data_IF_489233796356
#
_entry.id   IF_489233796356
#
_cell.length_a   1.000
_cell.length_b   1.000
_cell.length_c   1.000
_cell.angle_alpha   90.00
_cell.angle_beta   90.00
_cell.angle_gamma   90.00
#
_symmetry.space_group_name_H-M   'P 1'
#
loop_
_entity.id
_entity.type
_entity.pdbx_description
1 polymer ?
#
# COMPACT_ATOMS: atom_id res chain seq x y z
N UNK A 1 -1.06 13.44 22.79
CA UNK A 1 -0.41 12.19 21.42
C UNK A 1 -1.36 12.28 20.15
N UNK A 2 -1.99 11.70 20.45
CA UNK A 2 -3.33 11.54 19.50
C UNK A 2 -3.47 12.91 18.48
N UNK A 3 -4.24 14.18 18.98
CA UNK A 3 -4.31 15.47 18.15
C UNK A 3 -2.98 15.57 17.83
N UNK A 4 -1.67 15.98 17.92
CA UNK A 4 -0.50 16.20 17.32
C UNK A 4 -0.04 15.29 16.16
N UNK A 5 -0.17 14.04 16.60
CA UNK A 5 0.35 13.19 15.35
C UNK A 5 -0.86 13.16 14.41
N UNK A 6 -1.99 13.38 14.50
CA UNK A 6 -3.29 13.22 13.09
C UNK A 6 -3.08 14.69 12.84
N UNK A 7 -2.74 15.96 13.46
CA UNK A 7 -2.95 17.54 13.12
C UNK A 7 -0.77 17.21 12.01
N UNK A 8 -0.42 16.83 12.56
CA UNK A 8 1.36 17.09 11.62
C UNK A 8 0.94 15.76 10.65
N UNK A 9 -0.12 14.54 10.69
CA UNK A 9 0.13 14.13 9.43
C UNK A 9 -0.79 14.74 8.48
N UNK A 10 -1.96 15.31 8.70
CA UNK A 10 -2.31 15.88 8.03
C UNK A 10 -1.76 16.88 7.57
N UNK A 11 -0.58 18.05 7.88
CA UNK A 11 0.14 18.63 7.61
C UNK A 11 1.11 17.82 6.11
N UNK A 12 1.31 17.00 6.79
CA UNK A 12 2.41 16.11 5.50
C UNK A 12 1.48 15.98 4.39
N UNK A 13 0.60 15.96 4.25
CA UNK A 13 -0.51 15.53 3.11
C UNK A 13 -0.76 16.76 2.37
N UNK A 14 -1.13 17.63 3.08
CA UNK A 14 -1.01 18.88 2.39
C UNK A 14 0.20 19.75 1.42
N UNK A 15 1.36 18.89 1.80
CA UNK A 15 2.52 19.87 1.50
C UNK A 15 2.69 19.25 0.13
N UNK A 16 2.50 20.50 -0.98
CA UNK A 16 2.86 20.62 -2.45
C UNK A 16 3.99 20.62 -2.84
N UNK A 17 4.32 19.44 -3.88
CA UNK A 17 5.86 19.49 -4.39
C UNK A 17 6.78 18.44 -3.76
N UNK A 18 5.97 17.16 -2.50
CA UNK A 18 6.52 16.35 -2.09
C UNK A 18 5.82 15.16 -2.34
N UNK A 19 6.54 13.91 -3.38
CA UNK A 19 6.11 12.94 -3.75
C UNK A 19 5.56 12.11 -2.45
N UNK A 20 4.65 11.17 -3.26
CA UNK A 20 3.68 10.29 -1.94
C UNK A 20 4.85 9.50 -1.30
N UNK A 21 6.01 8.65 -2.14
CA UNK A 21 6.57 8.04 -1.49
C UNK A 21 7.32 8.71 -0.11
N UNK A 22 8.14 10.04 -0.16
CA UNK A 22 8.33 10.64 0.66
C UNK A 22 7.34 10.82 1.85
N UNK A 23 6.23 11.70 1.67
CA UNK A 23 5.32 10.99 2.51
C UNK A 23 4.97 9.96 3.20
N UNK A 24 5.21 8.89 2.85
CA UNK A 24 4.91 7.72 3.35
C UNK A 24 6.25 7.34 4.10
N UNK A 25 7.27 7.76 3.92
CA UNK A 25 8.66 7.74 4.51
C UNK A 25 8.87 8.70 5.83
N UNK A 26 8.06 9.88 6.01
CA UNK A 26 7.86 10.92 6.47
C UNK A 26 6.91 10.55 7.60
N UNK A 27 5.63 9.86 7.25
CA UNK A 27 4.76 9.48 7.99
C UNK A 27 5.24 8.20 9.14
N UNK A 28 5.94 7.22 8.43
CA UNK A 28 6.69 5.94 8.63
C UNK A 28 7.18 6.66 10.46
N UNK A 29 8.32 7.39 9.42
CA UNK A 29 9.17 7.89 10.81
C UNK A 29 8.11 8.73 12.18
N UNK A 30 7.32 9.75 11.92
CA UNK A 30 6.30 10.12 12.71
C UNK A 30 5.90 9.10 13.75
N UNK A 31 5.09 7.93 12.46
CA UNK A 31 4.85 6.74 13.88
C UNK A 31 5.76 5.88 14.64
N UNK A 32 6.61 5.75 14.10
CA UNK A 32 7.90 4.79 14.92
C UNK A 32 8.20 6.01 15.61
N UNK A 33 8.82 6.91 15.55
CA UNK A 33 9.52 7.99 16.58
C UNK A 33 8.32 8.07 17.82
N UNK A 34 7.24 9.13 17.33
CA UNK A 34 6.29 9.60 18.30
C UNK A 34 5.32 8.34 18.86
N UNK A 35 4.89 7.77 18.10
CA UNK A 35 3.86 6.64 18.16
C UNK A 35 3.99 5.13 19.21
N UNK A 36 5.40 5.04 18.54
CA UNK A 36 6.11 3.56 19.17
C UNK A 36 6.28 4.03 20.35
N UNK A 37 7.33 4.57 20.63
CA UNK A 37 8.08 4.84 21.54
C UNK A 37 7.54 5.41 23.26
N UNK A 38 5.99 6.43 22.92
CA UNK A 38 4.97 6.59 23.81
C UNK A 38 4.15 5.21 24.42
N UNK A 39 4.34 4.38 23.32
CA UNK A 39 3.60 2.96 23.95
C UNK A 39 4.76 1.87 24.87
N UNK A 40 5.64 2.25 24.43
CA UNK A 40 6.55 1.41 25.03
C UNK A 40 6.88 1.65 26.52
N UNK A 41 7.10 2.82 26.94
CA UNK A 41 7.02 3.40 28.18
C UNK A 41 5.71 3.00 29.46
N UNK A 42 4.31 2.82 29.00
CA UNK A 42 3.44 2.47 29.45
C UNK A 42 3.38 1.13 30.22
N UNK A 43 3.49 1.41 31.45
CA UNK A 43 3.16 -0.05 32.27
C UNK A 43 1.77 -0.52 32.07
N UNK A 44 1.04 -0.03 31.80
CA UNK A 44 -0.78 -0.13 31.89
C UNK A 44 -0.81 -1.05 30.56
N UNK A 45 -1.36 -2.35 30.51
CA UNK A 45 -1.68 -3.16 28.96
C UNK A 45 -2.50 -2.72 28.54
N UNK A 46 -3.52 -2.52 29.26
CA UNK A 46 -4.79 -2.14 28.83
C UNK A 46 -5.05 -0.70 28.15
N UNK A 47 -4.13 -0.10 28.74
CA UNK A 47 -4.42 1.62 28.27
C UNK A 47 -3.08 1.51 27.09
N UNK A 48 -2.05 0.84 26.87
CA UNK A 48 -1.05 0.15 25.89
C UNK A 48 -1.95 0.11 24.62
N UNK A 49 -2.83 -0.83 24.37
CA UNK A 49 -3.76 -1.60 23.72
C UNK A 49 -4.74 -0.37 22.89
N UNK A 50 -5.53 0.38 23.76
CA UNK A 50 -5.74 1.75 23.09
C UNK A 50 -5.32 2.52 22.62
N UNK A 51 -4.04 2.72 22.65
CA UNK A 51 -3.25 3.58 22.18
C UNK A 51 -2.72 3.37 20.77
N UNK A 52 -2.43 1.96 20.80
CA UNK A 52 -1.79 1.22 19.47
C UNK A 52 -2.86 0.97 18.67
N UNK A 53 -4.43 1.27 19.19
CA UNK A 53 -5.31 0.90 18.12
C UNK A 53 -5.30 2.42 17.57
N UNK A 54 -5.74 3.60 18.54
CA UNK A 54 -5.76 4.84 18.26
C UNK A 54 -4.48 5.31 16.90
N UNK A 55 -3.17 4.88 16.94
CA UNK A 55 -2.25 4.97 16.00
C UNK A 55 -2.33 4.71 15.07
N UNK A 56 -2.97 3.19 15.01
CA UNK A 56 -3.51 2.39 13.65
C UNK A 56 -4.39 3.25 12.90
N UNK A 57 -5.19 3.50 14.06
CA UNK A 57 -6.83 4.17 13.25
C UNK A 57 -5.81 6.13 12.38
N UNK A 58 -4.99 6.08 12.86
CA UNK A 58 -4.33 7.53 12.40
C UNK A 58 -3.88 7.41 11.84
N UNK A 59 -3.00 5.96 11.41
CA UNK A 59 -1.86 5.77 9.82
C UNK A 59 -2.88 5.17 9.09
N UNK A 60 -4.46 4.85 8.89
CA UNK A 60 -4.99 4.37 7.86
C UNK A 60 -5.47 6.00 7.82
N UNK A 61 -6.37 6.35 8.21
CA UNK A 61 -6.30 8.08 8.04
C UNK A 61 -5.65 8.40 7.11
N UNK A 62 -4.64 8.73 7.57
CA UNK A 62 -3.42 9.58 6.59
C UNK A 62 -3.47 8.49 5.33
N UNK A 63 -3.06 7.30 5.35
CA UNK A 63 -2.69 6.18 4.60
C UNK A 63 -4.11 6.54 3.45
N UNK A 64 -5.44 6.42 3.62
CA UNK A 64 -6.50 6.82 3.01
C UNK A 64 -6.70 8.45 2.50
N UNK A 65 -6.43 9.44 2.75
CA UNK A 65 -5.82 10.47 2.35
C UNK A 65 -4.84 10.72 1.25
N UNK A 66 -3.82 10.03 1.51
CA UNK A 66 -2.67 9.90 0.53
C UNK A 66 -3.16 9.11 -0.93
N UNK A 67 -4.02 8.09 -0.89
CA UNK A 67 -4.30 7.74 -1.89
C UNK A 67 -5.53 7.77 -2.69
N UNK A 68 -6.00 9.20 -1.73
CA UNK A 68 -8.10 8.99 -2.16
C UNK A 68 -8.59 8.24 -2.72
N UNK A 69 -8.52 7.23 -0.85
CA UNK A 69 -9.26 6.21 -0.98
C UNK A 69 -10.43 6.48 -0.28
N UNK A 70 -11.65 5.80 -1.11
CA UNK A 70 -13.06 5.69 -0.26
C UNK A 70 -13.43 5.30 1.01
N UNK A 71 -13.64 5.88 2.03
CA UNK A 71 -13.74 4.82 3.11
C UNK A 71 -14.44 3.80 3.14
N UNK A 72 -15.04 3.48 2.19
CA UNK A 72 -15.63 2.05 1.48
C UNK A 72 -14.50 0.92 1.63
N UNK A 73 -13.13 1.46 1.00
CA UNK A 73 -11.68 0.55 0.46
C UNK A 73 -11.53 -0.25 1.58
N UNK A 74 -11.61 -1.39 1.67
CA UNK A 74 -10.89 -2.38 3.20
C UNK A 74 -9.44 -1.83 3.41
N UNK A 75 -9.19 -1.75 4.85
CA UNK A 75 -7.93 -1.19 5.48
C UNK A 75 -6.68 -1.77 4.81
N UNK A 76 -7.07 -3.53 4.25
CA UNK A 76 -6.11 -4.31 3.93
C UNK A 76 -5.23 -3.57 2.62
N UNK A 77 -6.18 -3.54 1.81
CA UNK A 77 -6.06 -2.61 0.78
C UNK A 77 -5.15 -1.64 0.65
N UNK A 78 -5.39 -0.63 1.29
CA UNK A 78 -4.72 0.63 1.36
C UNK A 78 -3.07 0.51 2.26
N UNK A 79 -2.84 -0.73 3.12
CA UNK A 79 -2.15 -0.96 3.71
C UNK A 79 -0.92 -1.79 2.71
N UNK A 80 -1.37 -2.61 1.93
CA UNK A 80 -0.78 -3.25 1.02
C UNK A 80 -0.32 -2.40 0.04
N UNK A 81 -1.03 -1.46 -0.32
CA UNK A 81 -1.01 -0.59 -1.71
C UNK A 81 0.32 0.30 -1.73
N UNK A 82 0.46 1.05 -0.23
CA UNK A 82 1.39 1.79 0.10
C UNK A 82 2.35 0.72 0.59
N UNK A 83 2.74 -0.65 0.60
CA UNK A 83 3.47 -1.42 1.94
C UNK A 83 3.88 -0.92 3.05
N UNK A 84 2.79 -0.37 3.60
CA UNK A 84 2.82 0.20 4.98
C UNK A 84 2.29 -1.22 6.16
N UNK A 85 3.37 -1.46 7.60
CA UNK A 85 3.42 -2.38 8.48
C UNK A 85 2.30 -2.11 9.47
N UNK A 86 1.53 -2.94 10.14
CA UNK A 86 0.92 -2.45 10.84
C UNK A 86 1.66 -2.02 12.16
N UNK A 87 1.37 -1.22 13.01
CA UNK A 87 1.62 -0.71 14.18
C UNK A 87 2.18 -1.78 15.08
N UNK A 88 1.26 -2.53 15.04
CA UNK A 88 1.87 -4.11 16.30
C UNK A 88 3.13 -4.68 15.42
N UNK A 89 3.32 -4.84 14.22
CA UNK A 89 4.05 -5.67 13.73
C UNK A 89 5.65 -4.77 13.76
N UNK A 90 5.68 -3.04 13.70
CA UNK A 90 6.36 -2.22 13.95
C UNK A 90 6.81 -2.29 15.46
N UNK A 91 6.00 -2.47 16.11
CA UNK A 91 6.68 -2.87 17.43
C UNK A 91 7.56 -4.23 17.93
N UNK A 92 6.78 -5.20 17.05
CA UNK A 92 7.88 -6.79 16.88
C UNK A 92 9.29 -6.25 16.33
N UNK A 93 9.22 -5.75 14.93
CA UNK A 93 10.52 -5.40 14.61
C UNK A 93 11.52 -4.29 15.17
N UNK A 94 11.05 -3.42 16.37
CA UNK A 94 11.69 -2.69 17.09
C UNK A 94 12.49 -3.36 18.51
N UNK A 95 11.47 -4.37 18.78
CA UNK A 95 12.56 -5.27 20.04
C UNK A 95 13.46 -6.11 19.22
N UNK A 96 13.24 -6.59 18.15
CA UNK A 96 14.51 -7.45 17.59
C UNK A 96 15.27 -6.67 17.24
N UNK A 97 15.39 -5.60 16.49
CA UNK A 97 16.32 -4.24 16.45
C UNK A 97 17.27 -3.73 17.58
N UNK A 98 16.48 -3.29 18.76
CA UNK A 98 17.19 -3.55 20.05
C UNK A 98 17.76 -5.43 20.66
N UNK A 99 17.34 -5.94 20.57
CA UNK A 99 17.88 -7.66 20.90
C UNK A 99 18.99 -7.40 20.03
N UNK A 100 18.89 -7.32 19.11
CA UNK A 100 20.48 -7.17 17.56
C UNK A 100 21.23 -5.88 17.99
N UNK A 101 20.92 -4.85 18.64
CA UNK A 101 22.29 -4.00 19.49
C UNK A 101 22.32 -4.37 20.59
N UNK A 102 22.01 -5.09 21.49
CA UNK A 102 22.59 -5.38 22.45
C UNK A 102 23.66 -6.50 22.56
N UNK A 103 23.16 -7.73 21.50
CA UNK A 103 23.89 -8.56 21.03
C UNK A 103 25.45 -7.82 20.29
N UNK A 104 25.67 -6.62 19.81
CA UNK A 104 26.59 -6.50 19.01
C UNK A 104 27.62 -5.81 20.03
N UNK A 105 27.03 -5.18 21.18
CA UNK A 105 28.00 -4.59 22.23
C UNK A 105 28.49 -4.82 23.46
N UNK A 106 29.64 -5.87 22.79
CA UNK A 106 30.29 -6.39 23.92
C UNK A 106 30.93 -5.71 25.11
N UNK A 107 31.51 -6.24 26.26
CA UNK A 107 31.96 -5.61 27.40
C UNK A 107 31.17 -4.29 27.51
N UNK A 108 29.73 -4.29 27.34
CA UNK A 108 28.84 -3.13 27.70
C UNK A 108 27.74 -3.51 28.99
N UNK A 109 27.30 -2.81 29.40
CA UNK A 109 25.95 -2.27 30.24
C UNK A 109 25.03 -3.68 29.39
N UNK A 110 25.01 -2.96 28.67
CA UNK A 110 24.01 -3.87 27.38
C UNK A 110 24.08 -4.83 27.09
N UNK A 111 25.33 -5.68 27.13
CA UNK A 111 25.33 -6.81 26.85
C UNK A 111 25.16 -7.82 28.04
N UNK A 112 25.69 -6.86 29.38
CA UNK A 112 25.33 -7.85 30.98
C UNK A 112 23.79 -7.98 30.89
N UNK A 113 23.00 -6.92 30.57
CA UNK A 113 21.94 -6.39 30.52
C UNK A 113 20.96 -7.72 29.48
N UNK A 114 21.39 -8.17 28.46
CA UNK A 114 20.93 -8.73 27.48
C UNK A 114 21.25 -10.50 28.33
N UNK A 115 22.36 -10.89 28.72
CA UNK A 115 22.66 -11.67 29.20
C UNK A 115 21.95 -12.40 30.91
N UNK A 116 21.73 -11.26 31.38
CA UNK A 116 21.01 -11.72 32.89
C UNK A 116 19.58 -11.47 31.92
N UNK A 117 19.01 -11.24 31.35
CA UNK A 117 17.79 -11.15 30.76
C UNK A 117 17.36 -12.69 29.91
N UNK A 118 18.52 -12.99 29.13
CA UNK A 118 18.07 -14.28 29.05
C UNK A 118 18.42 -15.59 29.87
N UNK A 119 19.72 -15.45 30.57
CA UNK A 119 19.96 -16.37 31.80
C UNK A 119 19.02 -16.69 32.67
N UNK A 120 17.96 -15.48 33.07
CA UNK A 120 16.48 -15.08 34.34
C UNK A 120 16.04 -15.21 33.41
N UNK A 121 15.34 -15.46 32.09
CA UNK A 121 14.32 -15.79 31.11
C UNK A 121 13.37 -14.98 31.28
N UNK A 122 13.62 -13.49 31.49
CA UNK A 122 12.72 -12.28 32.16
C UNK A 122 11.65 -11.97 30.98
N UNK A 123 10.79 -11.07 31.38
CA UNK A 123 9.46 -10.94 30.16
C UNK A 123 9.54 -10.43 29.16
N UNK A 124 10.95 -9.72 28.95
CA UNK A 124 11.78 -9.47 27.99
C UNK A 124 12.12 -10.20 26.95
N UNK A 125 12.54 -11.01 27.53
CA UNK A 125 13.35 -12.09 26.89
C UNK A 125 12.24 -13.16 25.82
N UNK A 126 10.76 -13.35 26.99
CA UNK A 126 10.16 -14.18 26.54
C UNK A 126 9.34 -13.56 25.61
N UNK A 127 8.53 -12.35 25.60
CA UNK A 127 8.55 -11.47 24.81
C UNK A 127 9.57 -11.60 23.35
N UNK A 128 10.69 -11.68 23.21
CA UNK A 128 11.41 -11.84 21.78
C UNK A 128 11.54 -13.16 21.51
N UNK A 129 11.33 -14.14 22.40
CA UNK A 129 10.80 -15.60 22.15
C UNK A 129 9.61 -16.53 20.79
N UNK A 130 8.95 -15.31 21.48
CA UNK A 130 7.22 -14.89 20.98
C UNK A 130 7.19 -14.63 19.69
N UNK A 131 7.61 -13.24 19.76
CA UNK A 131 8.04 -12.73 18.48
C UNK A 131 8.65 -13.70 16.93
N UNK A 132 9.97 -14.44 17.77
CA UNK A 132 10.53 -15.29 16.78
C UNK A 132 10.11 -16.40 16.41
N UNK A 133 8.93 -17.49 17.26
CA UNK A 133 8.00 -18.14 16.75
C UNK A 133 7.03 -17.89 16.17
N UNK A 134 6.29 -16.68 16.43
CA UNK A 134 5.71 -15.99 15.81
C UNK A 134 5.33 -15.53 14.26
N UNK A 135 7.07 -15.61 14.01
CA UNK A 135 7.73 -15.48 12.59
C UNK A 135 8.39 -16.58 12.04
N UNK A 136 8.26 -17.43 12.77
CA UNK A 136 9.55 -18.31 12.45
C UNK A 136 10.79 -17.98 11.78
N UNK A 137 11.16 -17.08 12.80
CA UNK A 137 12.89 -16.44 13.07
C UNK A 137 13.66 -17.14 13.98
N UNK A 138 14.41 -17.71 13.30
CA UNK A 138 15.42 -18.82 14.03
C UNK A 138 16.11 -17.67 14.67
N UNK A 139 16.96 -18.31 16.03
CA UNK A 139 17.55 -17.17 16.83
C UNK A 139 18.84 -17.09 16.46
N UNK A 140 19.44 -16.01 17.01
CA UNK A 140 20.87 -15.49 16.31
C UNK A 140 21.44 -16.48 16.98
N UNK A 141 22.42 -17.01 15.95
CA UNK A 141 23.69 -17.68 16.45
C UNK A 141 25.38 -16.87 16.48
N UNK A 142 25.65 -16.97 16.91
CA UNK A 142 27.28 -16.09 16.94
C UNK A 142 27.96 -16.25 15.55
N UNK A 143 27.78 -17.62 15.21
CA UNK A 143 28.41 -17.72 13.70
C UNK A 143 27.56 -16.74 12.69
N UNK A 144 26.94 -15.80 12.86
CA UNK A 144 26.12 -15.58 11.95
C UNK A 144 25.88 -13.99 11.77
N UNK A 145 26.24 -13.23 10.98
CA UNK A 145 26.74 -12.00 10.84
C UNK A 145 25.34 -11.34 11.13
N UNK A 146 25.17 -11.02 12.64
CA UNK A 146 24.18 -10.41 12.96
C UNK A 146 23.30 -8.86 12.34
N UNK A 147 23.97 -8.50 11.35
CA UNK A 147 23.05 -7.41 10.28
C UNK A 147 22.12 -8.02 9.19
N UNK A 148 23.03 -9.54 8.86
CA UNK A 148 22.00 -10.41 8.25
C UNK A 148 21.20 -11.11 8.57
N UNK A 149 21.23 -11.16 9.59
CA UNK A 149 19.95 -11.88 10.76
C UNK A 149 18.94 -10.82 10.77
N UNK A 150 19.34 -9.73 11.11
CA UNK A 150 18.38 -8.47 11.25
C UNK A 150 17.27 -8.52 10.08
N UNK A 151 18.30 -8.42 8.90
CA UNK A 151 17.97 -8.23 7.20
C UNK A 151 16.83 -9.13 7.09
N UNK A 152 17.31 -10.60 7.56
CA UNK A 152 15.76 -11.50 7.38
C UNK A 152 15.05 -11.66 8.22
N UNK A 153 15.61 -11.11 9.62
CA UNK A 153 14.23 -11.05 10.52
C UNK A 153 13.14 -9.87 9.72
N UNK A 154 13.55 -8.83 9.54
CA UNK A 154 12.83 -7.81 9.24
C UNK A 154 12.34 -8.21 7.85
N UNK A 155 12.54 -8.99 7.02
CA UNK A 155 11.80 -9.80 5.85
C UNK A 155 11.06 -10.63 6.28
N UNK A 156 10.97 -11.53 7.04
CA UNK A 156 10.01 -12.49 7.51
C UNK A 156 8.65 -11.68 8.33
N UNK A 157 9.34 -10.76 9.05
CA UNK A 157 7.99 -9.82 9.33
C UNK A 157 7.13 -9.15 8.46
N UNK A 158 7.81 -8.40 7.77
CA UNK A 158 6.62 -8.24 6.53
C UNK A 158 6.45 -9.04 5.53
N UNK A 159 6.34 -9.82 5.02
CA UNK A 159 5.75 -10.84 4.42
C UNK A 159 4.94 -11.87 5.18
N UNK A 160 4.81 -12.23 6.49
CA UNK A 160 3.77 -12.37 7.39
C UNK A 160 2.49 -11.49 7.42
N UNK A 161 3.13 -9.93 7.46
CA UNK A 161 2.53 -9.28 7.92
C UNK A 161 1.31 -8.98 6.66
N UNK A 162 2.08 -9.41 5.36
CA UNK A 162 1.13 -9.05 3.73
C UNK A 162 0.61 -10.49 3.10
N UNK A 163 0.92 -11.52 3.90
CA UNK A 163 0.17 -12.89 3.52
C UNK A 163 -1.01 -12.69 4.67
N UNK A 164 -0.97 -12.59 5.91
CA UNK A 164 -2.24 -12.23 6.65
C UNK A 164 -3.08 -10.97 6.05
N UNK A 165 -2.79 -10.37 5.57
CA UNK A 165 -3.57 -9.29 5.04
C UNK A 165 -4.39 -9.84 3.31
N UNK A 166 -2.93 -10.28 2.60
CA UNK A 166 -4.04 -11.26 1.59
C UNK A 166 -5.07 -12.24 2.76
N UNK A 167 -4.60 -12.76 3.17
CA UNK A 167 -5.76 -13.66 3.66
C UNK A 167 -7.46 -12.89 4.33
N UNK A 168 -6.69 -12.28 4.74
CA UNK A 168 -8.27 -11.20 5.11
C UNK A 168 -8.91 -10.82 3.64
N UNK A 169 -8.52 -10.43 3.03
CA UNK A 169 -8.63 -9.92 1.78
C UNK A 169 -9.33 -11.07 1.02
N UNK A 170 -8.81 -12.08 0.91
CA UNK A 170 -9.47 -13.70 0.21
C UNK A 170 -11.08 -13.93 0.48
N UNK A 171 -11.60 -13.58 1.65
CA UNK A 171 -12.92 -13.49 2.46
C UNK A 171 -13.65 -12.20 1.92
N UNK A 172 -13.16 -11.56 1.20
CA UNK A 172 -14.13 -10.46 0.42
C UNK A 172 -13.94 -10.41 -0.88
N UNK A 173 -15.21 -10.52 -1.48
CA UNK A 173 -15.37 -10.07 -2.73
C UNK A 173 -15.15 -9.18 -3.33
N UNK A 174 -15.10 -7.91 -2.22
CA UNK A 174 -14.46 -6.62 -2.69
C UNK A 174 -12.99 -6.39 -2.73
N UNK A 175 -12.21 -7.43 -2.45
CA UNK A 175 -10.97 -7.60 -3.24
C UNK A 175 -9.97 -8.26 -3.88
N UNK A 176 -10.85 -9.10 -4.86
CA UNK A 176 -10.87 -9.81 -6.46
C UNK A 176 -10.19 -9.59 -6.99
N UNK A 177 -10.18 -8.15 -7.53
CA UNK A 177 -9.71 -7.57 -8.37
C UNK A 177 -8.49 -7.10 -8.30
N UNK A 178 -8.05 -6.62 -6.78
CA UNK A 178 -7.22 -5.89 -6.48
C UNK A 178 -6.12 -7.34 -6.09
N UNK A 179 -6.48 -8.49 -5.84
CA UNK A 179 -5.88 -9.26 -5.75
C UNK A 179 -5.56 -10.49 -6.76
N UNK A 180 -5.89 -10.08 -7.76
CA UNK A 180 -6.03 -10.85 -8.70
C UNK A 180 -4.66 -10.14 -9.66
N UNK A 181 -4.46 -8.59 -9.45
CA UNK A 181 -3.52 -7.46 -9.65
C UNK A 181 -2.00 -7.34 -9.49
N UNK A 182 -2.50 -7.78 -7.68
CA UNK A 182 -1.36 -7.47 -7.22
C UNK A 182 -0.68 -9.41 -6.34
N UNK A 183 -1.15 -10.26 -7.54
CA UNK A 183 -0.71 -11.78 -7.25
C UNK A 183 0.69 -12.05 -6.36
N UNK A 184 1.53 -11.34 -6.99
CA UNK A 184 3.02 -12.19 -6.98
C UNK A 184 3.64 -10.84 -6.17
N UNK A 185 2.83 -9.53 -5.80
CA UNK A 185 3.67 -8.24 -6.16
C UNK A 185 4.29 -7.99 -5.02
N UNK A 186 6.34 -7.81 -5.04
CA UNK A 186 6.90 -7.98 -3.95
C UNK A 186 6.24 -6.24 -3.14
N UNK A 187 5.82 -6.34 -2.21
CA UNK A 187 5.48 -4.74 -1.78
C UNK A 187 6.48 -3.73 -1.12
N UNK A 188 7.93 -4.66 -1.56
CA UNK A 188 8.66 -3.55 -1.01
C UNK A 188 9.03 -2.18 -1.74
N UNK A 189 8.86 -2.41 -3.37
CA UNK A 189 8.13 -1.25 -3.94
C UNK A 189 7.20 -0.45 -3.76
N UNK A 190 6.63 0.67 -4.34
CA UNK A 190 5.35 1.00 -4.35
C UNK A 190 5.01 1.43 -5.40
N UNK A 191 3.90 1.04 -5.89
CA UNK A 191 3.74 1.04 -7.80
C UNK A 191 4.03 2.39 -8.38
N UNK A 192 4.20 2.16 -9.41
CA UNK A 192 4.73 3.24 -10.53
C UNK A 192 3.84 4.11 -10.46
N UNK A 193 2.77 4.10 -10.52
CA UNK A 193 1.29 5.40 -10.53
C UNK A 193 1.34 6.15 -8.99
N UNK A 194 2.38 5.86 -7.97
CA UNK A 194 2.04 6.40 -6.86
C UNK A 194 3.82 7.09 -6.53
N UNK A 195 4.17 6.68 -7.49
CA UNK A 195 5.84 7.39 -7.52
C UNK A 195 5.99 8.35 -8.45
N UNK A 196 6.00 8.31 -10.03
CA UNK A 196 6.17 9.08 -10.79
C UNK A 196 4.55 9.90 -10.34
N UNK A 197 4.66 11.27 -11.87
CA UNK A 197 3.94 12.36 -11.79
C UNK A 197 2.94 12.90 -10.58
N UNK A 198 3.38 12.65 -9.31
CA UNK A 198 3.00 12.75 -7.91
C UNK A 198 1.69 14.34 -7.84
N UNK A 199 2.25 15.16 -9.07
CA UNK A 199 1.10 16.30 -9.18
C UNK A 199 -0.25 15.85 -9.43
N UNK A 200 -0.19 14.69 -10.40
CA UNK A 200 -1.43 14.61 -10.97
C UNK A 200 -2.35 13.30 -10.02
N UNK A 201 -2.69 14.11 -8.70
CA UNK A 201 -3.45 13.58 -7.47
C UNK A 201 -4.45 12.85 -8.19
N UNK A 202 -5.41 13.29 -9.00
CA UNK A 202 -6.75 13.15 -9.53
C UNK A 202 -6.48 11.49 -9.82
N UNK A 203 -5.96 11.89 -11.13
CA UNK A 203 -5.04 10.38 -11.70
C UNK A 203 -4.91 9.18 -10.98
N UNK A 204 -3.60 9.54 -10.45
CA UNK A 204 -3.32 8.49 -9.13
C UNK A 204 -4.58 8.26 -8.25
N UNK A 205 -5.72 9.09 -7.92
CA UNK A 205 -6.49 8.31 -7.12
C UNK A 205 -7.77 7.67 -7.97
N UNK A 206 -7.80 8.14 -9.10
CA UNK A 206 -9.07 7.61 -9.90
C UNK A 206 -8.21 5.52 -10.38
N UNK A 207 -6.99 5.46 -10.16
CA UNK A 207 -6.14 4.37 -11.03
C UNK A 207 -6.28 3.56 -9.31
N UNK A 208 -6.50 4.15 -8.41
CA UNK A 208 -6.19 3.25 -6.84
C UNK A 208 -7.71 2.90 -7.11
N UNK A 209 -8.60 3.75 -7.10
CA UNK A 209 -10.22 3.62 -6.91
C UNK A 209 -10.72 2.71 -7.86
N UNK A 210 -10.01 2.61 -9.38
CA UNK A 210 -10.51 1.12 -10.12
C UNK A 210 -9.38 0.15 -9.73
N UNK A 211 -8.21 -0.28 -9.49
CA UNK A 211 -8.04 -0.89 -8.38
C UNK A 211 -8.51 -1.91 -7.17
N UNK A 212 -9.12 -1.11 -6.44
CA UNK A 212 -9.47 -1.60 -5.23
C UNK A 212 -10.90 -1.92 -5.19
N UNK A 213 -11.63 -1.56 -6.29
CA UNK A 213 -13.08 -1.77 -7.13
C UNK A 213 -13.89 -0.82 -5.81
N UNK A 214 -13.15 0.15 -6.04
CA UNK A 214 -14.31 1.29 -5.15
C UNK A 214 -15.16 1.75 -6.23
N UNK A 215 -16.08 2.21 -6.00
CA UNK A 215 -17.37 2.99 -7.05
C UNK A 215 -17.01 3.69 -8.11
N UNK A 216 -16.22 3.19 -8.64
CA UNK A 216 -15.78 4.18 -10.41
C UNK A 216 -17.16 3.26 -11.31
N UNK A 217 -17.05 2.04 -11.18
CA UNK A 217 -18.46 1.36 -12.20
C UNK A 217 -19.72 1.01 -11.53
N UNK A 218 -20.62 0.78 -12.55
CA UNK A 218 -21.89 0.72 -11.84
C UNK A 218 -21.99 -0.43 -11.48
N UNK A 219 -21.20 -1.34 -12.17
CA UNK A 219 -21.15 -3.18 -12.33
C UNK A 219 -20.01 -3.00 -10.86
N UNK A 220 -19.96 -2.32 -9.82
CA UNK A 220 -19.01 -2.37 -8.56
C UNK A 220 -19.51 -3.46 -7.82
N UNK A 221 -19.17 -4.63 -8.15
CA UNK A 221 -19.85 -6.12 -6.99
C UNK A 221 -19.82 -5.21 -5.63
N UNK A 222 -19.06 -4.33 -5.23
CA UNK A 222 -18.01 -4.38 -4.37
C UNK A 222 -19.08 -3.31 -3.06
N UNK A 223 -19.90 -2.99 -3.30
CA UNK A 223 -21.44 -2.05 -2.14
C UNK A 223 -21.99 -3.10 -1.11
N UNK A 224 -22.54 -2.54 -0.59
CA UNK A 224 -23.85 -3.18 0.17
C UNK A 224 -24.98 -2.26 -0.44
N UNK A 225 -24.78 -1.85 -1.46
CA UNK A 225 -25.49 -1.13 -2.31
C UNK A 225 -25.41 -1.11 -3.92
N UNK A 226 -25.50 -2.74 -4.17
CA UNK A 226 -25.27 -2.79 -6.05
C UNK A 226 -26.25 -1.73 -6.46
N UNK A 227 -25.81 -1.05 -7.38
CA UNK A 227 -26.89 -0.45 -8.06
C UNK A 227 -27.77 -1.52 -8.94
N UNK A 228 -28.72 -1.39 -8.43
CA UNK A 228 -30.10 -2.34 -9.49
C UNK A 228 -29.59 -2.47 -10.90
N UNK A 229 -29.57 -1.57 -11.15
CA UNK A 229 -28.88 -1.21 -12.51
C UNK A 229 -27.49 -1.32 -12.77
N UNK A 230 -26.90 -2.52 -13.51
CA UNK A 230 -25.50 -2.66 -13.50
C UNK A 230 -25.01 -2.23 -15.15
N UNK A 231 -26.38 -1.71 -15.52
CA UNK A 231 -25.62 -1.61 -17.53
C UNK A 231 -24.75 -0.04 -17.09
N UNK A 232 -23.93 -0.40 -18.38
CA UNK A 232 -23.11 1.00 -18.51
C UNK A 232 -24.32 2.09 -19.06
N UNK A 233 -24.21 2.75 -18.60
CA UNK A 233 -24.95 4.15 -19.17
C UNK A 233 -25.13 5.34 -20.46
N UNK A 234 -23.55 4.64 -20.96
CA UNK A 234 -23.51 5.40 -22.20
C UNK A 234 -23.54 4.11 -23.49
N UNK A 235 -23.67 2.45 -23.28
CA UNK A 235 -23.19 1.66 -24.64
C UNK A 235 -24.58 1.09 -23.93
N UNK A 236 -25.18 0.89 -22.66
CA UNK A 236 -25.89 0.20 -22.38
C UNK A 236 -25.95 -1.31 -22.06
N UNK A 237 -24.64 -1.85 -22.12
CA UNK A 237 -23.45 -3.00 -21.98
C UNK A 237 -24.01 -3.47 -20.75
N UNK A 238 -24.35 -4.93 -20.49
CA UNK A 238 -24.71 -5.71 -19.21
C UNK A 238 -24.56 -5.31 -18.18
N UNK A 239 -22.86 -5.25 -17.71
CA UNK A 239 -22.09 -5.04 -17.10
C UNK A 239 -21.26 -3.98 -16.96
N UNK A 240 -21.08 -3.05 -15.90
CA UNK A 240 -19.93 -1.62 -16.63
C UNK A 240 -19.12 -1.77 -15.54
N UNK A 241 -18.05 -2.89 -15.83
CA UNK A 241 -17.14 -3.13 -14.55
C UNK A 241 -15.83 -2.45 -15.31
N UNK A 242 -14.65 -2.52 -14.47
CA UNK A 242 -13.36 -1.95 -15.10
C UNK A 242 -12.78 -1.74 -16.48
N UNK A 243 -12.78 -3.53 -16.81
CA UNK A 243 -12.68 -3.97 -18.27
C UNK A 243 -13.46 -3.67 -19.16
N UNK A 244 -14.69 -3.33 -18.47
CA UNK A 244 -15.51 -2.78 -20.25
C UNK A 244 -15.13 -1.04 -20.00
N UNK A 245 -14.84 -0.63 -18.77
CA UNK A 245 -14.89 1.20 -19.36
C UNK A 245 -13.53 1.40 -19.60
N UNK A 246 -12.87 0.44 -19.29
CA UNK A 246 -10.84 1.10 -19.76
C UNK A 246 -10.68 0.38 -21.43
N UNK A 247 -11.59 -1.14 -22.14
CA UNK A 247 -11.44 -1.68 -23.44
C UNK A 247 -12.63 -1.50 -24.03
N UNK A 248 -13.62 -1.39 -23.70
CA UNK A 248 -15.02 -2.03 -24.37
C UNK A 248 -15.78 -0.72 -24.86
N UNK A 249 -15.73 -0.31 -23.74
CA UNK A 249 -17.00 1.07 -23.85
C UNK A 249 -17.06 2.03 -24.78
N UNK A 250 -17.84 1.78 -26.14
CA UNK A 250 -17.62 2.57 -27.21
C UNK A 250 -17.79 4.23 -26.90
N UNK A 251 -18.46 4.91 -25.68
CA UNK A 251 -18.02 5.72 -25.55
C UNK A 251 -16.48 7.05 -25.46
N UNK A 252 -15.42 5.59 -24.75
CA UNK A 252 -14.16 6.14 -24.64
C UNK A 252 -13.53 5.66 -25.75
N UNK A 253 -13.73 5.32 -27.25
CA UNK A 253 -13.04 4.74 -28.06
C UNK A 253 -12.05 6.19 -28.40
N UNK A 254 -12.53 6.56 -28.29
CA UNK A 254 -11.60 8.35 -29.25
C UNK A 254 -10.52 8.20 -28.16
N UNK A 255 -10.38 8.11 -26.30
CA UNK A 255 -9.82 8.59 -25.11
C UNK A 255 -8.84 7.45 -25.51
N UNK A 256 -9.09 6.20 -25.75
CA UNK A 256 -8.45 4.77 -25.91
C UNK A 256 -7.41 4.68 -26.97
N UNK A 257 -8.12 5.15 -28.13
CA UNK A 257 -7.04 5.38 -29.40
C UNK A 257 -6.11 6.75 -28.99
N UNK A 258 -6.14 7.53 -28.59
CA UNK A 258 -5.38 8.76 -28.02
C UNK A 258 -4.48 7.76 -27.13
N UNK A 259 -5.01 7.12 -26.11
CA UNK A 259 -3.54 6.18 -25.46
C UNK A 259 -2.78 5.74 -25.94
N UNK A 260 -3.84 4.80 -27.01
CA UNK A 260 -3.00 3.55 -27.92
C UNK A 260 -1.42 4.67 -28.48
N UNK A 261 -1.93 5.51 -28.91
CA UNK A 261 -1.15 6.03 -30.50
C UNK A 261 -0.24 6.85 -28.96
N UNK A 262 -0.51 7.35 -28.20
CA UNK A 262 1.10 7.85 -27.30
C UNK A 262 1.58 6.90 -26.74
N UNK A 263 1.22 5.85 -26.30
CA UNK A 263 2.08 4.81 -25.94
C UNK A 263 2.66 4.00 -26.85
N UNK A 264 2.35 4.05 -28.08
CA UNK A 264 3.16 3.39 -29.68
C UNK A 264 4.53 4.29 -29.43
N UNK A 265 4.71 5.42 -29.15
CA UNK A 265 5.87 6.62 -29.34
C UNK A 265 6.90 6.12 -27.76
N UNK A 266 6.66 5.21 -26.94
CA UNK A 266 7.24 5.03 -26.06
C UNK A 266 7.21 3.60 -25.29
N UNK A 267 5.82 2.57 -25.52
CA UNK A 267 5.82 1.62 -25.57
C UNK A 267 6.88 0.63 -26.35
N UNK A 268 7.80 -0.73 -25.83
CA UNK A 268 8.35 -1.75 -26.82
C UNK A 268 7.10 -2.70 -27.10
N UNK A 269 7.41 -3.70 -28.00
CA UNK A 269 6.49 -4.37 -28.02
C UNK A 269 6.08 -5.69 -27.37
N UNK A 270 7.17 -5.86 -26.29
CA UNK A 270 6.14 -6.35 -25.03
C UNK A 270 5.30 -5.64 -23.86
N UNK A 271 5.45 -4.11 -24.33
CA UNK A 271 4.78 -3.75 -23.69
C UNK A 271 3.46 -3.57 -24.00
N UNK A 272 3.64 -3.61 -25.36
CA UNK A 272 2.09 -3.58 -26.44
C UNK A 272 0.90 -4.44 -26.74
N UNK A 273 1.90 -5.80 -25.62
CA UNK A 273 0.99 -7.62 -25.51
C UNK A 273 0.33 -6.78 -24.64
N UNK A 274 0.39 -6.04 -23.84
CA UNK A 274 -0.64 -6.36 -22.51
C UNK A 274 -1.77 -5.57 -23.12
N UNK A 275 -3.34 -5.75 -22.23
CA UNK A 275 -4.54 -5.13 -22.18
C UNK A 275 -4.45 -4.61 -21.80
N UNK A 276 -5.31 -3.41 -22.09
CA UNK A 276 -5.56 -1.65 -22.02
C UNK A 276 -5.40 -2.00 -19.97
N UNK A 277 -6.40 -2.64 -19.78
CA UNK A 277 -6.83 -3.50 -18.18
C UNK A 277 -5.63 -3.09 -17.75
N UNK A 278 -5.31 -4.29 -18.07
CA UNK A 278 -3.58 -4.18 -17.06
C UNK A 278 -2.55 -3.43 -17.72
N UNK A 279 -2.47 -2.39 -18.44
CA UNK A 279 -1.43 -1.36 -18.64
C UNK A 279 -2.38 -0.13 -17.66
N UNK A 280 -3.59 -0.22 -17.61
CA UNK A 280 -4.08 1.10 -17.18
C UNK A 280 -4.47 0.89 -15.15
N UNK A 281 -4.48 -0.38 -14.90
CA UNK A 281 -4.54 -1.20 -13.76
C UNK A 281 -3.21 -1.23 -12.89
N UNK A 282 -1.92 -0.94 -13.67
CA UNK A 282 -0.77 -1.48 -13.53
C UNK A 282 -0.71 -2.53 -12.52
N UNK A 283 -1.28 -3.88 -13.69
CA UNK A 283 -1.30 -5.27 -13.33
C UNK A 283 0.38 -5.65 -13.00
N UNK A 284 0.76 -6.17 -12.39
CA UNK A 284 2.34 -6.60 -11.76
C UNK A 284 3.70 -6.41 -12.93
N UNK A 285 2.54 -8.09 -14.12
CA UNK A 285 3.41 -8.17 -15.20
C UNK A 285 3.74 -7.02 -15.86
N UNK A 286 3.00 -6.19 -16.34
CA UNK A 286 2.98 -4.84 -16.85
C UNK A 286 4.13 -4.17 -15.96
N UNK A 287 3.84 -3.45 -15.16
CA UNK A 287 5.22 -3.25 -14.05
C UNK A 287 6.03 -3.90 -13.66
N UNK A 288 6.27 -4.96 -13.78
CA UNK A 288 7.44 -5.80 -14.20
C UNK A 288 8.48 -5.40 -15.53
N UNK A 289 7.24 -6.01 -16.79
CA UNK A 289 8.45 -5.53 -18.01
C UNK A 289 8.68 -4.28 -18.08
N UNK A 290 7.77 -2.79 -17.27
CA UNK A 290 8.44 -1.45 -17.43
C UNK A 290 9.61 -1.42 -17.22
N UNK A 291 9.89 -1.59 -15.17
CA UNK A 291 10.75 -1.82 -14.67
C UNK A 291 12.21 -1.98 -15.44
N UNK A 292 11.66 -3.34 -15.96
CA UNK A 292 13.36 -4.32 -16.41
C UNK A 292 13.37 -3.73 -18.00
N UNK A 293 12.86 -3.04 -18.85
CA UNK A 293 12.72 -2.85 -19.93
C UNK A 293 12.70 -1.07 -20.43
N UNK A 294 12.47 -0.42 -19.36
CA UNK A 294 12.25 0.94 -20.13
C UNK A 294 13.37 2.07 -19.09
N UNK A 295 13.50 3.00 -19.41
CA UNK A 295 14.33 3.91 -18.28
C UNK A 295 13.19 5.15 -17.84
N UNK A 296 13.95 5.75 -16.94
CA UNK A 296 12.91 6.61 -15.76
C UNK A 296 12.00 7.54 -16.80
N UNK A 297 12.76 8.26 -17.92
CA UNK A 297 12.10 8.93 -18.53
C UNK A 297 10.91 8.57 -19.08
N UNK A 298 10.87 7.46 -19.92
CA UNK A 298 9.56 6.58 -20.48
C UNK A 298 8.63 5.87 -19.34
N UNK A 299 9.22 5.94 -18.55
CA UNK A 299 8.11 5.41 -16.84
C UNK A 299 7.55 6.57 -16.66
N UNK A 300 7.74 7.81 -16.64
CA UNK A 300 7.00 8.90 -16.25
C UNK A 300 6.26 9.56 -17.15
N UNK A 301 6.73 9.24 -18.81
CA UNK A 301 5.81 9.92 -19.38
C UNK A 301 4.47 8.67 -19.61
N UNK A 302 4.60 7.02 -19.85
CA UNK A 302 3.90 6.33 -19.82
C UNK A 302 2.98 6.44 -18.71
N UNK A 303 3.10 6.75 -17.65
CA UNK A 303 2.18 7.29 -16.22
C UNK A 303 1.44 8.04 -16.52
N UNK A 304 1.91 9.15 -17.28
CA UNK A 304 1.07 10.40 -17.50
C UNK A 304 0.43 10.17 -18.10
N UNK A 305 0.53 9.49 -19.48
CA UNK A 305 -0.72 9.14 -20.38
C UNK A 305 -1.92 8.45 -19.59
N UNK A 306 -1.29 7.30 -18.74
CA UNK A 306 -2.16 6.49 -18.06
C UNK A 306 -2.99 7.24 -17.49
N UNK A 307 -2.48 8.20 -16.52
CA UNK A 307 -3.39 9.08 -15.70
C UNK A 307 -4.32 10.04 -16.81
N UNK A 308 -3.63 10.07 -17.52
CA UNK A 308 -4.30 12.01 -18.51
C UNK A 308 -5.81 10.86 -18.76
N UNK A 309 -5.66 9.41 -19.30
CA UNK A 309 -6.34 8.48 -19.72
C UNK A 309 -7.58 8.85 -18.92
N UNK A 310 -7.33 8.11 -18.28
CA UNK A 310 -8.51 7.44 -16.87
C UNK A 310 -8.74 8.95 -15.97
N UNK A 311 -8.28 10.10 -15.86
CA UNK A 311 -8.79 11.82 -16.11
C UNK A 311 -9.75 12.09 -17.20
N UNK A 312 -9.93 12.02 -18.19
CA UNK A 312 -10.34 12.13 -19.45
C UNK A 312 -12.02 11.31 -19.37
N UNK A 313 -11.83 9.73 -19.25
CA UNK A 313 -12.90 9.04 -18.79
C UNK A 313 -13.57 9.68 -17.36
N UNK A 314 -12.89 10.19 -16.40
CA UNK A 314 -13.53 10.44 -15.41
C UNK A 314 -14.48 11.81 -15.50
N UNK A 315 -13.97 12.81 -16.43
CA UNK A 315 -13.98 14.08 -16.50
C UNK A 315 -15.63 14.24 -17.84
N UNK A 316 -15.01 12.90 -18.45
CA UNK A 316 -16.82 12.55 -18.97
C UNK A 316 -17.97 12.03 -18.44
N UNK A 317 -17.51 11.40 -17.74
CA UNK A 317 -18.27 10.63 -16.55
C UNK A 317 -19.28 11.82 -15.41
N UNK A 318 -18.44 12.82 -15.22
CA UNK A 318 -18.89 13.75 -14.35
C UNK A 318 -20.19 14.63 -15.25
N UNK A 319 -19.76 15.31 -17.08
CA UNK A 319 -20.34 15.72 -17.57
C UNK A 319 -21.95 15.55 -17.48
N UNK A 320 -22.35 14.08 -17.49
CA UNK A 320 -23.40 13.37 -18.09
C UNK A 320 -24.39 13.44 -16.54
N UNK A 321 -23.31 12.55 -15.86
CA UNK A 321 -24.89 13.01 -14.37
C UNK A 321 -24.74 14.29 -13.79
N UNK A 322 -24.31 15.29 -14.83
CA UNK A 322 -24.91 16.73 -14.44
C UNK A 322 -25.87 17.13 -15.19
N UNK A 323 -26.17 16.32 -16.59
CA UNK A 323 -27.20 16.28 -17.43
C UNK A 323 -28.21 15.88 -17.52
N UNK A 324 -28.34 14.73 -16.61
CA UNK A 324 -29.32 14.47 -15.96
C UNK A 324 -30.47 14.64 -14.70
N UNK A 325 -29.35 15.49 -13.96
CA UNK A 325 -30.05 16.39 -12.97
C UNK A 325 -30.97 18.09 -13.77
#
# INVERSE_FOLDING_TARGET
MKGALGFFLNIVNTLKGIPTQKKKIIAKACIETVGLYGTEIMTNQEKCEKIIENIEIIQRKFIRSLLKANQNVANEIIMLELGMTSVRSLMDLRLLKFRQRMLQEKDTLNEAIHIENKTRNLPWEKRCKEIMSKYNIEDYKETNNSSEWLKASVKKIKETNIERQKEILKNKITAELYLAITKDRNTEMLPIYLTHNSNMTLGTGLIFQMRSGSNFTKHCKYLRHQSTDQKCPYCQHWAENEKHVIEDCNEYKTERHEMENELKKYANEETKNFSLSHIVLWNEEFEKTLRENHNKQEIIKIDREIKNFITKIYYKRRKLTRAGQ
#
